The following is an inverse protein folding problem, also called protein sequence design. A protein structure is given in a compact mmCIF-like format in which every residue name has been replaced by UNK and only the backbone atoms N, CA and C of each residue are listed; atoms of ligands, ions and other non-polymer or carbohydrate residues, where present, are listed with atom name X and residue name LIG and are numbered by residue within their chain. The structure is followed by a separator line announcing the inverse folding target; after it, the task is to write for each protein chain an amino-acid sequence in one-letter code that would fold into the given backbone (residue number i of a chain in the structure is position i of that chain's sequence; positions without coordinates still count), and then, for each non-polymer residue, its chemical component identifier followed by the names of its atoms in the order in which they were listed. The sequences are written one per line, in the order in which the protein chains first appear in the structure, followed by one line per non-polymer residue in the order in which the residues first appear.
data_IF_623019827859
#
_entry.id   IF_623019827859
#
_cell.length_a   1.000
_cell.length_b   1.000
_cell.length_c   1.000
_cell.angle_alpha   90.00
_cell.angle_beta   90.00
_cell.angle_gamma   90.00
#
_symmetry.space_group_name_H-M   'P 1'
#
loop_
_entity.id
_entity.type
_entity.pdbx_description
1 polymer ?
#
# COMPACT_ATOMS: atom_id res chain seq x y z
N UNK A 1 -18.38 16.18 1.25
CA UNK A 1 -17.09 16.12 2.42
C UNK A 1 -16.21 17.57 2.23
N UNK A 2 -16.18 17.90 3.41
CA UNK A 2 -14.54 18.67 3.01
C UNK A 2 -13.19 17.94 3.33
N UNK A 3 -12.17 18.29 2.34
CA UNK A 3 -11.23 17.57 2.07
C UNK A 3 -10.04 18.25 3.42
N UNK A 4 -9.87 17.73 4.23
CA UNK A 4 -8.68 17.75 4.96
C UNK A 4 -7.36 17.52 4.44
N UNK A 5 -6.80 16.52 4.20
CA UNK A 5 -5.35 16.14 4.04
C UNK A 5 -5.56 15.39 2.16
N UNK A 6 -4.71 15.37 1.67
CA UNK A 6 -4.22 14.38 0.55
C UNK A 6 -2.80 13.66 0.30
N UNK A 7 -2.83 12.41 0.51
CA UNK A 7 -1.16 12.09 0.64
C UNK A 7 -0.74 12.27 -0.95
N UNK A 8 0.80 12.13 -1.06
CA UNK A 8 1.03 12.59 -2.54
C UNK A 8 1.60 10.72 -2.20
N UNK A 9 1.22 10.54 -3.66
CA UNK A 9 2.13 9.20 -3.98
C UNK A 9 2.94 9.32 -5.20
N UNK A 10 3.56 8.30 -5.80
CA UNK A 10 4.53 7.73 -6.71
C UNK A 10 3.50 7.69 -8.24
N UNK A 11 2.32 7.54 -8.45
CA UNK A 11 1.44 7.87 -9.49
C UNK A 11 1.06 8.81 -9.75
N UNK A 12 0.93 10.36 -8.34
CA UNK A 12 0.65 11.40 -8.99
C UNK A 12 1.78 12.38 -9.82
N UNK A 13 2.94 11.83 -9.40
CA UNK A 13 4.12 12.15 -9.96
C UNK A 13 4.51 11.31 -11.55
N UNK A 14 4.14 10.79 -12.02
CA UNK A 14 3.77 9.83 -12.67
C UNK A 14 2.75 10.87 -14.27
N UNK A 15 1.50 10.88 -13.43
CA UNK A 15 0.67 11.56 -13.51
C UNK A 15 0.83 13.00 -14.50
N UNK A 16 1.93 13.60 -13.27
CA UNK A 16 2.65 14.91 -13.70
C UNK A 16 3.36 14.88 -15.23
N UNK A 17 3.92 13.84 -14.98
CA UNK A 17 4.74 13.41 -15.94
C UNK A 17 4.18 13.08 -17.29
N UNK A 18 3.12 12.99 -17.72
CA UNK A 18 2.30 12.87 -18.50
C UNK A 18 2.85 11.04 -18.86
N UNK A 19 2.97 10.56 -17.68
CA UNK A 19 3.22 8.49 -18.10
C UNK A 19 2.37 8.02 -17.71
N UNK A 20 1.46 8.07 -17.05
CA UNK A 20 -0.29 7.54 -16.41
C UNK A 20 -1.17 8.44 -16.61
N UNK A 21 -2.10 8.38 -16.25
CA UNK A 21 -3.54 8.76 -15.53
C UNK A 21 -4.34 9.48 -17.17
N UNK A 22 -6.09 9.73 -16.62
CA UNK A 22 -6.47 9.68 -17.64
C UNK A 22 -7.85 11.09 -17.70
N UNK A 23 -7.89 11.89 -17.82
CA UNK A 23 -8.77 13.26 -17.67
C UNK A 23 -10.25 12.14 -17.68
N UNK A 24 -11.70 13.11 -16.66
CA UNK A 24 -13.25 12.52 -16.95
C UNK A 24 -12.95 12.92 -18.62
N UNK A 25 -14.03 11.96 -19.08
CA UNK A 25 -14.77 12.90 -20.56
C UNK A 25 -15.10 14.07 -20.29
N UNK A 26 -15.12 14.58 -21.44
CA UNK A 26 -15.42 16.36 -21.39
C UNK A 26 -14.90 17.23 -21.41
N UNK A 27 -13.27 16.80 -19.92
CA UNK A 27 -12.58 17.63 -19.28
C UNK A 27 -11.29 17.56 -20.07
N UNK A 28 -10.67 18.10 -19.99
CA UNK A 28 -9.12 18.36 -20.85
C UNK A 28 -8.15 18.10 -19.15
N UNK A 29 -8.06 18.58 -17.74
CA UNK A 29 -7.41 18.39 -17.04
C UNK A 29 -8.23 17.13 -16.32
N UNK A 30 -7.36 16.78 -15.54
CA UNK A 30 -7.07 15.83 -14.26
C UNK A 30 -7.05 16.59 -12.72
N UNK A 31 -7.94 16.60 -11.53
CA UNK A 31 -7.55 16.89 -10.53
C UNK A 31 -7.05 15.82 -9.96
N UNK A 32 -5.93 16.05 -9.72
CA UNK A 32 -5.03 14.97 -8.54
C UNK A 32 -5.69 14.33 -7.27
N UNK A 33 -4.62 13.60 -6.69
CA UNK A 33 -4.80 12.57 -5.30
C UNK A 33 -6.29 11.97 -4.90
N UNK A 34 -5.24 10.86 -4.81
CA UNK A 34 -6.03 9.63 -4.83
C UNK A 34 -5.84 9.04 -3.56
N UNK A 35 -5.17 9.62 -2.16
CA UNK A 35 -5.43 8.91 -0.81
C UNK A 35 -5.64 10.05 -0.01
N UNK A 36 -7.14 9.82 0.45
CA UNK A 36 -7.63 11.46 0.33
C UNK A 36 -8.06 10.72 2.61
N UNK A 37 -8.48 11.89 3.06
CA UNK A 37 -8.71 12.42 4.15
C UNK A 37 -9.79 13.45 4.52
N UNK A 38 -10.68 13.53 4.76
CA UNK A 38 -11.88 14.10 5.03
C UNK A 38 -12.90 14.15 5.93
N UNK A 39 -13.47 15.68 6.16
CA UNK A 39 -14.79 15.93 7.18
C UNK A 39 -15.92 15.85 6.54
N UNK A 40 -17.16 14.84 7.07
CA UNK A 40 -18.51 15.20 6.54
C UNK A 40 -18.97 16.57 7.24
N UNK A 41 -19.26 17.43 5.88
CA UNK A 41 -19.91 18.56 6.16
C UNK A 41 -21.25 18.60 6.29
N UNK A 42 -22.07 17.58 5.48
CA UNK A 42 -23.58 17.59 4.93
C UNK A 42 -23.86 16.23 4.39
N UNK A 43 -24.90 15.50 4.87
CA UNK A 43 -25.20 14.08 3.99
C UNK A 43 -26.55 14.84 3.10
N UNK A 44 -27.27 13.89 2.48
CA UNK A 44 -27.88 13.34 1.70
C UNK A 44 -29.14 12.98 2.63
N UNK A 45 -29.88 12.49 2.40
CA UNK A 45 -31.79 12.92 3.09
C UNK A 45 -31.34 10.88 3.45
N UNK A 46 -31.03 10.22 2.08
CA UNK A 46 -30.74 8.64 2.22
C UNK A 46 -30.21 8.40 3.31
N UNK A 47 -28.78 9.25 3.77
CA UNK A 47 -27.41 8.71 4.25
C UNK A 47 -27.69 7.93 5.23
N UNK A 48 -27.13 6.97 6.11
CA UNK A 48 -27.15 6.19 7.22
C UNK A 48 -25.98 6.48 7.94
N UNK A 49 -25.23 5.71 7.00
CA UNK A 49 -23.58 5.19 7.67
C UNK A 49 -22.63 6.24 8.49
N UNK A 50 -22.92 7.37 8.03
CA UNK A 50 -22.33 8.58 8.46
C UNK A 50 -22.74 9.78 8.38
N UNK A 51 -22.32 11.02 9.30
CA UNK A 51 -22.92 12.57 9.94
C UNK A 51 -22.15 13.49 9.46
N UNK A 52 -22.49 14.42 9.58
CA UNK A 52 -21.69 15.97 9.47
C UNK A 52 -21.07 15.31 11.07
N UNK A 53 -19.51 15.98 10.51
CA UNK A 53 -18.57 15.79 11.79
C UNK A 53 -17.66 14.23 11.83
N UNK A 54 -17.72 13.23 10.98
CA UNK A 54 -17.06 12.23 10.62
C UNK A 54 -16.20 12.51 9.83
N UNK A 55 -15.01 11.71 10.44
CA UNK A 55 -13.78 11.70 9.62
C UNK A 55 -13.90 10.47 8.79
N UNK A 56 -13.75 10.67 7.41
CA UNK A 56 -13.63 9.39 6.21
C UNK A 56 -12.51 9.43 5.37
N UNK A 57 -12.10 8.23 5.12
CA UNK A 57 -11.34 8.02 3.49
C UNK A 57 -12.12 7.56 2.26
N UNK A 58 -11.64 7.78 1.65
CA UNK A 58 -12.69 7.57 0.29
C UNK A 58 -11.93 6.31 -0.25
N UNK A 59 -12.62 5.59 -1.21
CA UNK A 59 -12.18 4.25 -1.88
C UNK A 59 -11.61 4.89 -3.29
N UNK A 60 -11.07 4.52 -3.98
CA UNK A 60 -10.00 4.83 -4.96
C UNK A 60 -10.77 4.60 -6.29
N UNK A 61 -10.96 3.29 -6.81
CA UNK A 61 -11.77 3.05 -7.53
C UNK A 61 -13.05 2.65 -7.44
N UNK A 62 -13.39 2.63 -9.01
CA UNK A 62 -15.29 2.43 -9.00
C UNK A 62 -15.52 1.37 -9.88
N UNK A 63 -16.62 0.65 -9.40
CA UNK A 63 -16.85 -0.78 -10.78
C UNK A 63 -17.49 -0.07 -12.05
N UNK A 64 -16.96 -0.72 -12.74
CA UNK A 64 -16.67 -0.61 -14.26
C UNK A 64 -18.91 -0.78 -14.18
N UNK A 65 -19.18 -0.17 -15.36
CA UNK A 65 -20.98 -0.14 -15.71
C UNK A 65 -21.43 -1.70 -16.37
N UNK A 66 -20.56 -2.71 -16.51
CA UNK A 66 -20.62 -4.07 -17.44
C UNK A 66 -21.55 -4.90 -16.57
N UNK A 67 -22.87 -5.40 -17.27
CA UNK A 67 -23.45 -6.40 -16.18
C UNK A 67 -22.90 -7.55 -15.83
N UNK A 68 -21.90 -7.53 -16.98
CA UNK A 68 -21.13 -9.15 -17.14
C UNK A 68 -19.98 -9.37 -16.05
N UNK A 69 -19.37 -8.37 -15.77
CA UNK A 69 -18.42 -8.01 -15.10
C UNK A 69 -18.73 -8.28 -13.32
N UNK A 70 -18.62 -9.73 -13.21
CA UNK A 70 -18.56 -10.80 -11.95
C UNK A 70 -17.69 -9.91 -10.89
N UNK A 71 -16.82 -9.68 -10.91
CA UNK A 71 -15.84 -8.83 -9.62
C UNK A 71 -16.50 -7.61 -9.31
N UNK A 72 -17.00 -6.27 -10.49
CA UNK A 72 -17.26 -5.32 -9.88
C UNK A 72 -19.17 -5.49 -9.22
N UNK A 73 -19.42 -6.31 -9.87
CA UNK A 73 -21.09 -6.94 -9.25
C UNK A 73 -20.60 -7.34 -7.96
N UNK A 74 -19.61 -8.26 -7.60
CA UNK A 74 -19.13 -8.95 -6.31
C UNK A 74 -18.51 -7.89 -5.12
N UNK A 75 -18.72 -6.51 -5.90
CA UNK A 75 -17.96 -5.12 -5.28
C UNK A 75 -16.13 -5.70 -5.09
N UNK A 76 -15.39 -6.64 -6.00
CA UNK A 76 -14.48 -6.40 -6.20
C UNK A 76 -13.65 -5.75 -7.22
N UNK A 77 -13.92 -4.73 -7.45
CA UNK A 77 -13.94 -3.64 -8.40
C UNK A 77 -12.23 -3.89 -8.52
N UNK A 78 -11.28 -4.15 -7.53
CA UNK A 78 -9.88 -4.14 -7.66
C UNK A 78 -9.36 -5.40 -8.67
N UNK A 79 -10.12 -6.52 -8.73
CA UNK A 79 -10.13 -7.55 -10.00
C UNK A 79 -11.16 -7.34 -11.13
N UNK A 80 -11.74 -6.15 -11.43
CA UNK A 80 -12.01 -5.61 -12.93
C UNK A 80 -11.36 -6.14 -13.82
N UNK A 81 -12.04 -7.27 -14.23
CA UNK A 81 -11.11 -7.80 -15.45
C UNK A 81 -11.95 -6.81 -17.44
N UNK A 82 -12.74 -6.14 -17.05
CA UNK A 82 -13.32 -5.25 -18.19
C UNK A 82 -11.73 -4.19 -18.63
N UNK A 83 -11.57 -3.35 -17.67
CA UNK A 83 -10.67 -2.81 -17.74
C UNK A 83 -11.36 -1.20 -17.45
N UNK A 84 -12.72 -1.57 -17.55
CA UNK A 84 -13.27 -0.16 -18.10
C UNK A 84 -14.10 1.02 -16.52
N UNK A 85 -13.02 0.63 -15.63
CA UNK A 85 -13.19 0.82 -13.83
C UNK A 85 -12.51 2.32 -14.29
N UNK A 86 -13.17 3.27 -13.43
CA UNK A 86 -12.78 4.58 -12.87
C UNK A 86 -12.03 4.71 -11.49
N UNK A 87 -10.84 5.63 -11.71
CA UNK A 87 -10.37 5.84 -10.12
C UNK A 87 -10.13 7.24 -10.15
N UNK A 88 -10.51 7.78 -8.45
CA UNK A 88 -10.48 9.07 -8.56
C UNK A 88 -8.95 9.46 -8.17
N UNK A 89 -8.49 10.37 -9.20
CA UNK A 89 -7.28 11.52 -9.35
C UNK A 89 -6.23 10.56 -10.30
N UNK A 90 -6.28 9.60 -10.88
CA UNK A 90 -6.16 8.66 -11.86
C UNK A 90 -6.89 8.62 -12.97
N UNK A 91 -7.72 7.97 -12.83
CA UNK A 91 -8.49 7.31 -14.20
C UNK A 91 -9.85 7.60 -14.61
N UNK A 92 -10.10 9.13 -15.82
CA UNK A 92 -11.52 9.08 -15.88
C UNK A 92 -12.35 9.55 -14.90
N UNK A 93 -11.70 10.19 -13.46
CA UNK A 93 -12.53 10.56 -12.74
C UNK A 93 -11.26 11.47 -11.47
N UNK A 94 -11.96 12.86 -11.72
CA UNK A 94 -11.18 14.10 -10.65
C UNK A 94 -11.08 13.19 -9.47
N UNK A 95 -10.03 13.86 -8.85
CA UNK A 95 -9.14 13.30 -7.35
C UNK A 95 -9.59 14.12 -6.52
N UNK A 96 -9.08 14.27 -5.35
CA UNK A 96 -9.52 14.77 -3.95
C UNK A 96 -8.39 15.90 -3.47
N UNK A 97 -7.83 16.38 -4.57
CA UNK A 97 -6.94 18.01 -4.55
C UNK A 97 -7.79 19.05 -4.60
N UNK A 98 -9.03 19.15 -3.83
CA UNK A 98 -9.71 20.31 -4.24
C UNK A 98 -10.65 20.17 -2.72
N UNK A 99 -11.36 21.55 -2.33
CA UNK A 99 -11.84 21.98 -1.34
C UNK A 99 -13.03 20.92 -0.71
N UNK A 100 -14.46 20.49 -1.70
CA UNK A 100 -14.59 19.62 -1.64
C UNK A 100 -15.22 18.84 -2.84
N UNK A 101 -15.80 17.80 -2.09
CA UNK A 101 -15.94 16.61 -2.86
C UNK A 101 -17.02 15.80 -2.34
N UNK A 102 -18.58 15.46 -3.31
CA UNK A 102 -19.49 14.72 -3.74
C UNK A 102 -19.00 13.44 -3.64
N UNK A 103 -19.45 12.70 -2.51
CA UNK A 103 -19.51 11.30 -2.89
C UNK A 103 -20.71 10.18 -2.73
N UNK A 104 -21.21 8.99 -2.83
CA UNK A 104 -21.51 7.98 -2.48
C UNK A 104 -21.03 7.49 -1.25
N UNK A 105 -21.97 7.09 -0.36
CA UNK A 105 -21.90 6.53 0.67
C UNK A 105 -21.17 5.18 1.04
N UNK A 106 -21.14 4.10 -0.05
CA UNK A 106 -20.89 3.29 -0.01
C UNK A 106 -19.29 3.09 -0.05
N UNK A 107 -18.77 4.05 -0.25
CA UNK A 107 -17.61 4.46 -1.02
C UNK A 107 -16.88 5.32 0.39
N UNK A 108 -17.34 5.51 0.95
CA UNK A 108 -17.06 6.13 2.58
C UNK A 108 -16.35 5.12 3.66
N UNK A 109 -15.61 5.24 4.03
CA UNK A 109 -15.06 4.62 5.56
C UNK A 109 -15.09 5.42 6.22
N UNK A 110 -15.07 5.15 7.61
CA UNK A 110 -15.41 6.44 8.84
C UNK A 110 -14.27 5.89 9.60
N UNK A 111 -13.76 6.99 9.86
CA UNK A 111 -12.17 6.93 10.59
C UNK A 111 -12.19 7.48 11.95
N UNK A 112 -11.95 6.98 13.00
CA UNK A 112 -11.95 7.36 14.33
C UNK A 112 -11.05 8.49 14.09
N UNK A 113 -11.65 9.64 15.27
CA UNK A 113 -11.49 10.71 15.66
C UNK A 113 -9.69 10.66 16.20
N UNK A 114 -9.55 9.58 17.09
CA UNK A 114 -8.22 9.53 17.34
C UNK A 114 -7.25 8.47 16.52
N UNK A 115 -7.55 9.01 15.32
CA UNK A 115 -6.33 8.61 13.92
C UNK A 115 -6.51 9.91 13.63
N UNK A 116 -6.80 11.05 13.97
CA UNK A 116 -6.53 12.28 13.22
C UNK A 116 -5.80 12.86 12.27
N UNK A 117 -4.72 12.53 13.18
CA UNK A 117 -3.49 12.99 12.90
C UNK A 117 -2.52 12.02 11.46
N UNK A 118 -2.72 10.40 11.41
CA UNK A 118 -2.61 9.47 10.53
C UNK A 118 -3.37 8.84 9.84
N UNK A 119 -4.76 9.43 9.42
CA UNK A 119 -5.92 9.02 8.79
C UNK A 119 -5.80 8.93 7.12
N UNK A 120 -5.19 9.83 6.98
CA UNK A 120 -4.17 10.07 5.50
C UNK A 120 -3.70 9.03 4.79
N UNK A 121 -2.79 8.25 6.05
CA UNK A 121 -1.80 7.01 5.67
C UNK A 121 -2.94 5.76 5.12
N UNK A 122 -4.59 6.12 5.56
CA UNK A 122 -5.40 4.37 5.40
C UNK A 122 -5.32 4.06 4.31
N UNK A 123 -5.52 5.01 3.17
CA UNK A 123 -5.35 4.48 1.96
C UNK A 123 -3.85 3.68 1.31
N UNK A 124 -2.68 4.55 1.63
CA UNK A 124 -1.73 3.34 0.92
C UNK A 124 -1.47 2.50 2.05
N UNK A 125 -1.92 2.00 3.33
CA UNK A 125 -1.62 0.39 4.10
C UNK A 125 -2.92 -0.30 2.97
N UNK A 126 -3.65 0.07 3.15
CA UNK A 126 -4.82 -0.97 1.94
C UNK A 126 -3.77 -1.44 1.00
N UNK A 127 -2.64 -1.47 0.07
CA UNK A 127 -2.35 -2.36 -0.26
C UNK A 127 -1.75 -3.01 0.40
N UNK A 128 -0.92 -2.92 1.55
CA UNK A 128 -0.38 -3.91 2.67
C UNK A 128 -1.59 -5.10 2.92
N UNK A 129 -2.47 -4.42 3.39
CA UNK A 129 -4.10 -5.34 3.75
C UNK A 129 -4.66 -6.22 2.80
N UNK A 130 -4.45 -5.68 1.48
CA UNK A 130 -4.93 -6.64 0.55
C UNK A 130 -4.25 -7.41 0.39
N UNK A 131 -2.86 -7.38 -0.39
CA UNK A 131 -1.50 -7.97 0.18
C UNK A 131 -1.48 -9.21 1.04
N UNK A 132 -1.83 -8.92 2.12
CA UNK A 132 -2.09 -9.85 3.39
C UNK A 132 -3.39 -11.14 3.34
N UNK A 133 -4.14 -9.97 3.00
CA UNK A 133 -5.76 -11.09 2.54
C UNK A 133 -5.39 -12.40 1.30
N UNK A 134 -4.77 -11.60 1.00
CA UNK A 134 -4.15 -13.06 -0.65
C UNK A 134 -3.13 -13.97 -0.02
N UNK A 135 -2.43 -13.38 0.53
CA UNK A 135 -1.20 -14.33 1.20
C UNK A 135 -2.05 -15.56 2.38
N UNK A 136 -2.83 -14.98 3.10
CA UNK A 136 -3.34 -15.47 3.93
C UNK A 136 -4.31 -16.73 3.13
N UNK A 137 -5.25 -16.53 2.09
CA UNK A 137 -6.19 -17.07 0.87
C UNK A 137 -5.03 -18.18 0.38
N UNK A 138 -4.19 -17.77 0.13
CA UNK A 138 -2.82 -18.60 -0.94
C UNK A 138 -2.49 -19.68 0.61
N UNK A 139 -2.18 -19.39 1.45
CA UNK A 139 -1.55 -20.04 2.42
C UNK A 139 -2.17 -21.38 2.98
N UNK A 140 -3.73 -21.16 3.09
CA UNK A 140 -4.80 -22.17 3.47
C UNK A 140 -4.47 -23.62 2.55
N UNK A 141 -3.75 -23.21 1.66
CA UNK A 141 -3.29 -24.90 1.22
C UNK A 141 -2.25 -25.87 1.28
N UNK A 142 -1.64 -25.32 3.01
CA UNK A 142 -1.03 -26.17 3.75
C UNK A 142 -1.82 -25.83 5.02
N UNK A 143 -1.30 -27.77 4.95
CA UNK A 143 -1.81 -28.21 5.91
C UNK A 143 -1.81 -28.04 7.61
N UNK A 144 -0.69 -26.77 7.70
CA UNK A 144 -0.12 -26.24 8.92
C UNK A 144 0.06 -24.83 9.05
N UNK A 145 -0.67 -24.55 10.03
CA UNK A 145 -0.66 -22.97 9.89
C UNK A 145 0.56 -22.72 11.19
N UNK A 146 1.26 -22.10 11.40
CA UNK A 146 1.49 -20.83 12.44
C UNK A 146 0.37 -21.16 13.43
N UNK A 147 0.68 -21.98 14.70
CA UNK A 147 -0.51 -21.71 16.03
C UNK A 147 -0.58 -20.45 16.52
N UNK A 148 -1.92 -19.91 16.09
CA UNK A 148 -1.70 -18.78 16.74
C UNK A 148 -2.82 -18.96 17.88
N UNK A 149 -2.39 -19.31 19.59
CA UNK A 149 -2.64 -19.75 20.39
C UNK A 149 -3.47 -18.38 20.88
N UNK A 150 -4.66 -18.41 21.41
CA UNK A 150 -5.10 -17.45 22.56
C UNK A 150 -4.83 -17.03 23.56
N UNK A 151 -4.97 -15.23 23.51
CA UNK A 151 -4.07 -15.00 24.45
C UNK A 151 -2.28 -14.80 24.61
N UNK A 152 -1.69 -15.41 23.64
CA UNK A 152 -0.43 -15.43 23.36
C UNK A 152 0.15 -14.68 22.16
N UNK A 153 1.03 -13.99 22.05
CA UNK A 153 1.52 -12.86 20.78
C UNK A 153 1.77 -14.08 19.77
N UNK A 154 1.38 -13.99 18.33
CA UNK A 154 1.89 -14.90 17.01
C UNK A 154 3.67 -15.10 17.96
N UNK A 155 4.46 -16.58 17.83
CA UNK A 155 5.37 -16.60 17.93
C UNK A 155 6.02 -16.26 16.33
N UNK A 156 6.93 -15.75 16.08
CA UNK A 156 7.44 -15.44 14.85
C UNK A 156 7.70 -16.18 14.18
N UNK A 157 6.72 -17.38 13.33
CA UNK A 157 7.09 -18.67 12.73
C UNK A 157 7.34 -18.23 11.53
N UNK A 158 6.86 -16.99 10.63
CA UNK A 158 7.35 -16.73 9.55
C UNK A 158 8.10 -15.70 9.33
N UNK A 159 8.64 -16.24 8.18
CA UNK A 159 9.87 -14.82 8.03
C UNK A 159 9.99 -13.74 6.77
N UNK A 160 9.25 -12.72 6.81
CA UNK A 160 9.08 -11.83 6.13
C UNK A 160 10.38 -10.54 5.07
N UNK A 161 10.00 -10.60 3.84
CA UNK A 161 11.78 -9.52 3.38
C UNK A 161 10.15 -8.41 2.74
N UNK A 162 10.76 -7.35 3.28
CA UNK A 162 9.98 -6.06 2.43
C UNK A 162 10.83 -5.42 1.78
N UNK A 163 10.67 -5.44 0.59
CA UNK A 163 11.16 -4.46 -0.48
C UNK A 163 11.23 -3.32 -0.46
N UNK A 164 11.97 -2.14 0.09
CA UNK A 164 11.35 -0.47 0.10
C UNK A 164 11.34 -0.40 0.87
N UNK A 165 12.03 1.13 1.68
CA UNK A 165 11.47 1.65 2.57
C UNK A 165 10.82 3.15 2.21
N UNK A 166 9.80 3.00 1.22
CA UNK A 166 9.22 4.12 1.17
C UNK A 166 7.54 3.85 1.91
N UNK A 167 6.64 4.75 2.02
CA UNK A 167 5.46 4.51 2.08
C UNK A 167 4.88 3.17 2.60
N UNK A 168 4.45 2.90 1.20
CA UNK A 168 4.60 1.67 0.95
C UNK A 168 4.70 0.42 2.07
N UNK A 169 6.27 0.29 1.75
CA UNK A 169 7.19 -0.43 2.34
C UNK A 169 7.21 -0.18 3.75
N UNK A 170 7.05 0.26 4.44
CA UNK A 170 7.13 0.72 5.33
C UNK A 170 5.75 0.46 6.66
N UNK A 171 4.63 0.49 5.58
CA UNK A 171 3.29 0.63 6.01
C UNK A 171 3.07 -1.08 5.62
N UNK A 172 3.40 -1.58 4.66
CA UNK A 172 3.64 -3.02 5.00
C UNK A 172 4.63 -3.85 5.62
N UNK A 173 5.27 -3.43 6.01
CA UNK A 173 6.37 -3.82 7.28
C UNK A 173 5.64 -3.50 8.64
N UNK A 174 5.26 -2.67 9.38
CA UNK A 174 4.02 -2.64 10.36
C UNK A 174 2.75 -3.32 10.01
N UNK A 175 2.62 -3.82 9.31
CA UNK A 175 1.17 -4.74 8.86
C UNK A 175 1.68 -6.09 9.03
N UNK A 176 2.60 -6.30 8.32
CA UNK A 176 3.66 -7.60 8.79
C UNK A 176 3.79 -8.33 10.15
N UNK A 177 4.70 -7.03 10.59
CA UNK A 177 4.73 -6.87 12.38
C UNK A 177 3.68 -6.91 13.15
N UNK A 178 2.07 -6.76 12.55
CA UNK A 178 0.88 -6.81 13.58
C UNK A 178 0.43 -8.57 13.54
N UNK A 179 0.82 -8.64 12.16
CA UNK A 179 0.62 -10.15 11.32
C UNK A 179 1.72 -11.80 12.04
N UNK A 180 2.41 -11.01 12.71
CA UNK A 180 3.26 -12.07 13.32
C UNK A 180 4.15 -12.45 13.34
N UNK A 181 5.01 -11.88 11.80
CA UNK A 181 5.96 -11.62 11.00
C UNK A 181 7.13 -11.11 12.04
N UNK A 182 8.64 -11.76 11.35
CA UNK A 182 9.66 -12.06 11.78
C UNK A 182 10.26 -10.95 10.62
N UNK A 183 9.93 -9.52 10.94
CA UNK A 183 10.34 -8.86 9.20
C UNK A 183 11.77 -8.46 9.21
N UNK A 184 11.82 -8.11 7.84
CA UNK A 184 13.67 -7.65 7.32
C UNK A 184 12.81 -6.67 6.35
N UNK A 185 13.61 -5.03 6.34
CA UNK A 185 13.14 -4.54 5.82
C UNK A 185 14.33 -4.50 4.48
N UNK A 186 14.40 -4.57 2.98
CA UNK A 186 15.65 -4.48 2.80
C UNK A 186 15.66 -3.12 1.73
N UNK A 187 16.43 -2.28 1.47
CA UNK A 187 16.33 -1.14 0.51
C UNK A 187 17.15 -0.68 0.60
N UNK A 188 17.49 0.28 -0.17
CA UNK A 188 18.96 0.77 -1.42
C UNK A 188 19.44 1.46 -0.33
N UNK A 189 19.42 2.60 0.19
CA UNK A 189 20.67 3.90 1.23
C UNK A 189 20.85 2.75 2.55
N UNK A 190 21.80 3.71 3.02
CA UNK A 190 21.95 3.60 4.89
C UNK A 190 22.03 4.75 5.07
N UNK A 191 21.52 6.42 4.66
CA UNK A 191 21.42 7.26 4.43
C UNK A 191 20.35 7.49 4.97
N UNK A 192 19.32 6.74 5.25
CA UNK A 192 17.53 7.69 5.72
C UNK A 192 17.94 6.54 7.34
N UNK A 193 18.61 7.66 7.85
CA UNK A 193 18.23 7.31 9.26
C UNK A 193 17.21 7.53 9.92
N UNK A 194 16.44 8.36 9.47
CA UNK A 194 14.43 8.37 9.62
C UNK A 194 14.25 7.21 9.38
N UNK A 195 14.41 5.96 8.01
CA UNK A 195 13.79 5.11 7.39
C UNK A 195 14.40 3.97 8.72
N UNK A 196 15.61 3.75 9.05
CA UNK A 196 15.98 2.64 10.15
C UNK A 196 15.66 2.96 11.47
N UNK A 197 15.73 4.27 11.80
CA UNK A 197 15.10 4.14 13.06
C UNK A 197 13.43 4.04 13.28
N UNK A 198 12.39 4.01 12.37
CA UNK A 198 11.11 3.69 11.98
C UNK A 198 11.32 2.27 12.06
N UNK A 199 12.18 1.15 11.77
CA UNK A 199 11.82 0.02 11.17
C UNK A 199 12.38 -0.59 12.47
N UNK A 200 13.36 0.00 13.42
CA UNK A 200 13.96 -0.64 14.78
C UNK A 200 12.74 -0.23 15.38
N UNK A 201 11.88 1.13 15.42
CA UNK A 201 11.17 1.02 16.53
C UNK A 201 10.28 0.09 16.41
N UNK A 202 9.45 -0.60 15.22
CA UNK A 202 8.97 -1.70 15.14
C UNK A 202 9.16 -3.21 15.47
N UNK A 203 10.62 -3.11 15.70
CA UNK A 203 10.58 -4.26 15.96
C UNK A 203 11.58 -5.26 14.62
N UNK A 204 11.60 -4.67 13.51
CA UNK A 204 11.91 -4.89 12.45
C UNK A 204 13.25 -4.90 12.06
N UNK A 205 14.14 -5.74 11.27
CA UNK A 205 15.64 -5.51 10.86
C UNK A 205 15.97 -4.58 9.54
N UNK A 206 16.54 -3.84 9.56
CA UNK A 206 16.91 -3.54 8.51
C UNK A 206 18.00 -3.68 7.80
N UNK A 207 18.12 -3.62 6.81
CA UNK A 207 19.11 -4.53 5.81
C UNK A 207 19.42 -3.49 4.29
N UNK A 208 20.67 -2.76 3.95
CA UNK A 208 20.92 -2.02 3.18
C UNK A 208 21.45 -2.49 2.24
N UNK A 209 21.05 -2.32 1.18
CA UNK A 209 21.94 -2.87 -0.24
C UNK A 209 23.00 -2.26 -0.97
N UNK A 210 23.19 -1.19 -0.27
CA UNK A 210 24.84 -0.73 -0.45
C UNK A 210 26.13 -1.51 -0.08
N UNK A 211 25.37 -2.01 1.23
CA UNK A 211 26.42 -2.76 1.66
C UNK A 211 26.27 -4.70 1.98
N UNK A 212 25.08 -4.78 1.50
CA UNK A 212 24.96 -6.06 1.71
C UNK A 212 24.09 -6.89 0.31
N UNK A 213 24.24 -8.19 -0.02
CA UNK A 213 23.94 -8.49 -1.50
C UNK A 213 22.76 -9.07 -0.93
N UNK A 214 22.19 -9.80 -2.05
CA UNK A 214 20.73 -10.38 -1.61
C UNK A 214 21.14 -11.51 -1.39
N UNK A 215 22.08 -12.54 -1.77
CA UNK A 215 22.94 -13.79 -1.14
C UNK A 215 23.17 -13.46 0.74
N UNK A 216 23.42 -12.10 0.83
CA UNK A 216 23.85 -12.09 2.12
C UNK A 216 22.28 -11.71 3.00
N UNK A 217 21.10 -11.01 2.62
CA UNK A 217 20.34 -11.38 3.10
C UNK A 217 19.65 -12.55 2.97
N UNK A 218 19.56 -13.10 1.86
CA UNK A 218 19.28 -14.62 1.89
C UNK A 218 19.90 -15.26 3.57
N UNK A 219 20.89 -15.01 3.57
CA UNK A 219 21.30 -16.17 4.47
C UNK A 219 21.14 -15.62 5.97
N UNK A 220 21.29 -13.98 6.12
CA UNK A 220 20.74 -13.80 7.47
C UNK A 220 19.46 -13.70 7.89
N UNK A 221 18.79 -13.98 6.89
CA UNK A 221 16.76 -14.13 7.10
C UNK A 221 16.57 -15.75 7.58
N UNK A 222 17.44 -16.51 6.78
CA UNK A 222 17.30 -17.75 6.57
C UNK A 222 16.14 -18.24 5.96
N UNK A 223 15.04 -19.06 5.94
CA UNK A 223 13.74 -19.73 5.22
C UNK A 223 12.90 -17.85 4.83
N UNK A 224 12.92 -17.16 3.40
CA UNK A 224 11.93 -16.26 3.53
C UNK A 224 10.71 -17.01 3.02
N UNK A 225 9.72 -16.56 3.92
CA UNK A 225 8.29 -17.28 3.50
C UNK A 225 7.13 -15.96 2.97
N UNK A 226 7.33 -14.83 2.57
CA UNK A 226 6.96 -13.86 2.26
C UNK A 226 8.19 -12.71 2.11
N UNK A 227 7.83 -12.91 0.49
CA UNK A 227 8.40 -11.40 0.09
C UNK A 227 7.20 -10.36 -0.45
N UNK A 228 7.79 -9.16 -0.11
CA UNK A 228 6.44 -8.38 -0.09
C UNK A 228 6.98 -6.66 -0.97
N UNK A 229 7.11 -6.44 -2.15
CA UNK A 229 7.75 -5.82 -3.27
C UNK A 229 7.10 -4.65 -3.13
N UNK A 230 7.56 -3.64 -3.18
CA UNK A 230 6.96 -1.98 -2.85
C UNK A 230 7.77 -1.09 -3.18
N UNK A 231 8.61 -1.39 -4.09
CA UNK A 231 9.66 -0.47 -5.07
C UNK A 231 9.15 -0.23 -6.75
N UNK A 232 8.89 -1.12 -6.97
CA UNK A 232 8.91 -1.44 -8.75
C UNK A 232 10.19 -1.68 -9.55
N UNK A 233 11.40 -2.10 -8.54
CA UNK A 233 12.75 -2.13 -8.67
C UNK A 233 12.89 -3.56 -9.45
N UNK A 234 12.64 -3.95 -10.72
CA UNK A 234 12.44 -5.30 -11.30
C UNK A 234 13.87 -6.24 -11.06
N UNK A 235 15.18 -5.39 -11.32
CA UNK A 235 16.44 -6.15 -10.84
C UNK A 235 16.48 -6.52 -9.65
N UNK A 236 16.47 -6.16 -8.41
CA UNK A 236 16.47 -6.23 -6.80
C UNK A 236 15.41 -7.28 -6.29
N UNK A 237 14.19 -7.44 -7.40
CA UNK A 237 13.04 -8.11 -7.12
C UNK A 237 13.15 -9.47 -8.12
N UNK A 238 14.07 -9.55 -9.05
CA UNK A 238 14.06 -10.93 -9.60
C UNK A 238 15.35 -11.77 -8.83
N UNK A 239 16.36 -11.09 -8.26
CA UNK A 239 17.23 -11.31 -7.22
C UNK A 239 16.94 -12.33 -6.21
N UNK A 240 15.65 -11.28 -5.91
CA UNK A 240 15.19 -11.97 -4.23
C UNK A 240 14.25 -12.94 -4.41
N UNK A 241 13.69 -13.38 -6.26
CA UNK A 241 12.76 -14.71 -6.51
C UNK A 241 13.63 -15.44 -5.84
N UNK A 242 15.15 -16.03 -6.80
CA UNK A 242 15.79 -16.72 -6.41
C UNK A 242 15.94 -17.38 -5.20
N UNK A 243 15.89 -16.31 -4.13
CA UNK A 243 16.32 -16.80 -2.48
C UNK A 243 14.64 -17.67 -1.78
N UNK A 244 13.33 -17.32 -2.37
CA UNK A 244 12.15 -17.28 -1.63
C UNK A 244 12.09 -19.19 -0.99
N UNK A 245 11.76 -19.10 0.00
CA UNK A 245 12.06 -20.50 0.34
C UNK A 245 10.52 -21.20 -0.17
N UNK A 246 10.79 -22.54 0.51
CA UNK A 246 9.86 -23.30 0.75
C UNK A 246 8.64 -23.04 0.60
N UNK A 247 7.68 -23.51 -0.10
CA UNK A 247 6.34 -22.73 -0.08
C UNK A 247 6.05 -21.12 0.56
N UNK A 248 7.21 -20.33 -0.12
CA UNK A 248 7.38 -19.22 0.34
C UNK A 248 6.26 -18.42 -1.18
N UNK A 249 5.72 -16.84 -0.87
CA UNK A 249 5.13 -16.13 -1.50
C UNK A 249 5.66 -14.83 -1.84
N UNK A 250 5.81 -14.76 -3.15
CA UNK A 250 6.40 -13.49 -3.74
C UNK A 250 5.08 -12.84 -4.12
N UNK A 251 5.25 -11.44 -3.57
CA UNK A 251 3.79 -10.27 -4.04
C UNK A 251 4.44 -9.29 -4.56
N UNK A 252 4.01 -8.69 -5.88
CA UNK A 252 4.37 -7.75 -6.18
C UNK A 252 3.45 -6.80 -6.14
N UNK A 253 3.95 -5.19 -5.99
CA UNK A 253 2.73 -4.19 -5.73
C UNK A 253 3.25 -2.84 -5.98
N UNK A 254 4.65 -3.03 -6.14
CA UNK A 254 5.22 -2.25 -7.07
C UNK A 254 5.12 -1.96 -8.57
N UNK A 255 4.47 -0.90 -9.28
CA UNK A 255 4.88 -0.72 -10.43
C UNK A 255 5.95 -0.11 -11.33
N UNK A 256 6.74 -0.75 -12.02
CA UNK A 256 8.01 -0.68 -12.55
C UNK A 256 7.91 0.34 -13.67
N UNK A 257 8.91 1.54 -13.36
CA UNK A 257 8.83 2.57 -14.64
C UNK A 257 9.74 1.47 -15.92
N UNK A 258 9.06 1.93 -16.68
CA UNK A 258 9.98 0.95 -17.69
C UNK A 258 11.52 2.07 -17.86
N UNK A 259 12.32 0.87 -17.54
CA UNK A 259 14.19 1.20 -18.23
C UNK A 259 14.67 0.42 -18.98
N UNK A 260 13.75 -0.76 -19.53
CA UNK A 260 14.41 -1.41 -21.17
C UNK A 260 14.34 -3.11 -20.50
N UNK A 261 14.65 -3.83 -21.14
CA UNK A 261 14.78 -5.69 -20.54
C UNK A 261 16.18 -5.77 -20.00
N UNK A 262 15.83 -6.92 -19.30
CA UNK A 262 16.75 -7.23 -18.18
C UNK A 262 16.85 -8.55 -18.61
N UNK A 263 18.20 -9.32 -18.53
CA UNK A 263 18.33 -10.81 -18.75
C UNK A 263 18.38 -11.62 -17.06
N UNK A 264 17.20 -12.70 -17.61
CA UNK A 264 16.96 -13.35 -16.16
C UNK A 264 17.26 -15.15 -16.27
N UNK A 265 17.72 -15.84 -15.52
CA UNK A 265 17.66 -17.45 -15.26
C UNK A 265 16.20 -17.85 -14.72
N UNK A 266 15.26 -17.96 -16.16
CA UNK A 266 13.97 -18.12 -16.15
C UNK A 266 13.82 -19.85 -15.57
N UNK A 267 14.66 -20.46 -16.29
CA UNK A 267 14.84 -22.17 -15.84
C UNK A 267 15.13 -22.41 -14.73
N UNK A 268 16.23 -21.48 -14.06
CA UNK A 268 16.19 -21.44 -12.15
C UNK A 268 14.85 -20.83 -11.47
N UNK A 269 14.55 -20.18 -12.14
CA UNK A 269 13.09 -19.61 -11.03
C UNK A 269 12.02 -20.66 -11.35
N UNK A 270 12.20 -21.12 -12.92
CA UNK A 270 10.46 -21.61 -12.86
C UNK A 270 10.50 -23.43 -12.05
N UNK A 271 12.01 -23.70 -12.31
CA UNK A 271 12.84 -24.90 -11.19
C UNK A 271 12.17 -25.09 -9.67
N UNK A 272 12.55 -23.86 -9.51
CA UNK A 272 12.31 -23.20 -7.53
C UNK A 272 10.86 -23.29 -7.79
N UNK A 273 10.05 -22.43 -8.27
CA UNK A 273 8.93 -22.31 -8.33
C UNK A 273 7.83 -23.25 -8.34
N UNK A 274 8.51 -24.61 -8.77
CA UNK A 274 7.55 -25.97 -9.47
C UNK A 274 8.11 -26.89 -7.67
N UNK A 275 9.71 -26.70 -7.83
CA UNK A 275 9.86 -27.86 -6.56
C UNK A 275 9.96 -27.21 -4.89
N UNK A 276 9.84 -26.29 -4.81
CA UNK A 276 9.71 -25.60 -3.65
C UNK A 276 8.18 -25.14 -3.50
N UNK A 277 6.87 -25.68 -4.34
CA UNK A 277 5.53 -25.00 -4.74
C UNK A 277 5.61 -23.43 -3.58
N UNK A 278 6.05 -22.71 -4.81
CA UNK A 278 6.05 -21.14 -4.65
C UNK A 278 5.09 -20.36 -5.21
N UNK A 279 4.90 -19.60 -4.72
CA UNK A 279 3.60 -18.22 -5.37
C UNK A 279 4.12 -17.23 -5.63
N UNK A 280 4.21 -16.81 -7.00
CA UNK A 280 4.37 -15.49 -7.55
C UNK A 280 3.23 -14.72 -7.94
N UNK A 281 3.00 -13.74 -7.23
CA UNK A 281 1.75 -12.68 -7.64
C UNK A 281 1.67 -10.78 -7.95
N UNK A 282 1.04 -10.69 -8.25
CA UNK A 282 0.52 -8.79 -8.12
C UNK A 282 -0.35 -8.56 -7.43
N UNK A 283 -0.48 -7.87 -6.58
CA UNK A 283 -1.73 -7.24 -6.14
C UNK A 283 -1.61 -5.57 -6.52
N UNK A 284 -2.52 -4.63 -6.99
CA UNK A 284 -3.25 -3.23 -7.30
C UNK A 284 -4.48 -3.03 -6.43
N UNK A 285 -4.52 -2.07 -6.43
CA UNK A 285 -5.77 -1.29 -5.84
C UNK A 285 -5.91 -2.00 -4.61
N UNK A 286 -7.38 -1.63 -4.24
CA UNK A 286 -7.88 -1.88 -2.81
C UNK A 286 -9.62 -2.18 -2.92
N UNK A 287 -9.90 -3.48 -2.63
CA UNK A 287 -11.19 -3.22 -2.41
C UNK A 287 -11.96 -2.19 -0.79
N UNK A 288 -13.40 -1.94 -0.65
CA UNK A 288 -13.94 -1.48 1.06
C UNK A 288 -13.06 -2.12 1.76
N UNK A 289 -13.58 -3.50 2.18
CA UNK A 289 -12.86 -4.30 3.31
C UNK A 289 -11.28 -3.63 3.40
N UNK A 290 -10.50 -3.73 2.90
CA UNK A 290 -9.21 -3.78 2.72
C UNK A 290 -8.64 -2.42 3.76
N UNK A 291 -9.59 -0.91 3.23
CA UNK A 291 -9.81 -0.11 4.14
C UNK A 291 -10.30 -0.46 5.43
N UNK A 292 -11.05 -0.96 5.32
CA UNK A 292 -11.82 -1.40 6.53
C UNK A 292 -10.39 -2.06 7.80
N UNK A 293 -9.68 -2.88 7.12
CA UNK A 293 -8.80 -3.67 7.29
C UNK A 293 -8.05 -2.88 7.72
N UNK A 294 -7.45 -1.79 6.92
CA UNK A 294 -6.28 -1.23 7.00
C UNK A 294 -6.58 0.30 8.36
N UNK A 295 -7.90 0.72 8.37
CA UNK A 295 -8.38 1.68 9.71
C UNK A 295 -8.01 0.77 11.40
N UNK A 296 -8.37 -0.44 11.14
CA UNK A 296 -8.28 -1.37 12.13
C UNK A 296 -6.89 -1.13 12.95
N UNK A 297 -6.04 -1.99 12.03
CA UNK A 297 -4.52 -1.73 11.56
C UNK A 297 -3.91 -0.58 12.10
N UNK A 298 -4.12 0.22 11.34
CA UNK A 298 -3.75 2.12 11.60
C UNK A 298 -4.26 2.25 13.25
N UNK A 299 -5.14 1.55 13.65
CA UNK A 299 -5.47 1.74 14.81
C UNK A 299 -4.84 0.96 15.94
N UNK A 300 -4.62 -0.35 15.53
CA UNK A 300 -3.21 -0.95 16.56
C UNK A 300 -1.90 -0.29 16.48
N UNK A 301 -1.52 -0.10 15.21
CA UNK A 301 -0.19 0.61 14.81
C UNK A 301 0.44 2.06 15.79
N UNK A 302 -1.21 2.71 15.63
CA UNK A 302 -0.71 4.20 16.60
C UNK A 302 -0.93 4.04 17.84
N UNK A 303 -1.22 3.00 18.35
CA UNK A 303 -1.12 2.29 19.74
C UNK A 303 0.36 1.70 20.11
N UNK A 304 0.83 1.08 19.55
CA UNK A 304 1.71 0.13 19.44
C UNK A 304 3.06 0.69 19.07
N UNK A 305 3.02 1.73 18.18
CA UNK A 305 4.52 2.57 17.60
C UNK A 305 3.75 3.69 17.51
N UNK A 306 3.29 4.93 17.77
CA UNK A 306 2.73 6.22 18.05
C UNK A 306 3.72 7.04 17.10
N UNK A 307 5.34 7.22 17.49
CA UNK A 307 6.46 8.03 16.99
C UNK A 307 6.68 7.26 15.72
N UNK A 308 6.68 6.11 15.79
CA UNK A 308 7.29 5.79 13.87
C UNK A 308 5.98 5.58 13.25
N UNK A 309 5.04 5.44 13.50
CA UNK A 309 3.43 6.17 12.59
C UNK A 309 3.47 7.59 12.01
N UNK A 310 3.41 8.22 13.02
CA UNK A 310 3.62 9.83 12.65
C UNK A 310 4.55 9.83 11.97
N UNK A 311 6.05 9.78 11.96
CA UNK A 311 7.39 9.71 11.36
C UNK A 311 7.14 9.76 9.91
N UNK A 312 5.93 8.89 9.48
CA UNK A 312 5.89 8.71 7.85
C UNK A 312 5.75 9.27 7.32
N UNK A 313 4.57 10.24 8.29
CA UNK A 313 4.35 12.16 7.40
C UNK A 313 5.49 13.19 7.11
N UNK A 314 6.42 13.02 6.65
CA UNK A 314 7.48 13.64 6.41
C UNK A 314 7.23 15.26 6.64
N UNK A 315 6.36 15.79 5.72
CA UNK A 315 5.70 16.49 5.24
C UNK A 315 4.81 17.62 5.28
N UNK A 316 4.02 17.92 5.54
CA UNK A 316 2.83 18.94 5.37
C UNK A 316 3.13 20.04 4.53
N UNK A 317 2.22 20.33 3.34
CA UNK A 317 2.16 21.64 2.80
C UNK A 317 1.04 21.68 2.49
N UNK A 318 0.78 23.43 2.67
CA UNK A 318 -0.71 23.79 2.27
C UNK A 318 -0.95 23.97 0.03
N UNK A 319 -2.03 23.64 0.03
CA UNK A 319 -2.75 23.39 -1.24
C UNK A 319 -1.90 24.13 -2.22
N UNK A 320 -1.80 25.66 -1.61
CA UNK A 320 -1.18 26.91 -2.57
C UNK A 320 0.87 26.43 -2.96
N UNK A 321 1.14 25.29 -2.11
CA UNK A 321 2.22 24.69 -2.58
C UNK A 321 2.28 23.50 -2.87
N UNK A 322 1.57 22.59 -3.07
CA UNK A 322 1.17 21.40 -3.51
C UNK A 322 1.85 20.77 -4.82
N UNK A 323 2.47 21.91 -5.14
CA UNK A 323 3.62 21.57 -6.78
C UNK A 323 4.97 20.95 -5.72
N UNK A 324 4.62 21.43 -5.13
CA UNK A 324 6.53 21.26 -4.32
C UNK A 324 6.71 19.38 -3.82
N UNK A 325 5.94 19.09 -3.45
CA UNK A 325 5.43 17.43 -2.75
C UNK A 325 5.35 16.67 -4.10
N UNK A 326 5.03 17.31 -5.11
CA UNK A 326 4.70 16.37 -6.39
C UNK A 326 5.64 16.42 -6.97
N UNK A 327 7.02 17.60 -6.83
CA UNK A 327 7.91 17.00 -7.76
C UNK A 327 8.63 16.03 -7.28
N UNK A 328 9.49 15.58 -8.27
CA UNK A 328 10.51 14.43 -7.95
C UNK A 328 11.76 14.84 -7.23
N UNK A 329 11.84 16.12 -6.69
CA UNK A 329 13.11 16.34 -5.77
C UNK A 329 12.72 16.37 -4.43
N UNK A 330 10.86 16.08 -4.03
CA UNK A 330 10.53 15.97 -2.83
C UNK A 330 11.25 14.88 -2.20
N UNK A 331 11.60 14.80 -1.20
CA UNK A 331 12.45 14.71 -0.35
C UNK A 331 11.75 14.05 1.03
N UNK A 332 11.71 13.15 2.09
CA UNK A 332 10.73 12.82 3.04
C UNK A 332 10.54 11.33 2.37
N UNK A 333 9.29 10.58 3.29
CA UNK A 333 8.59 9.11 3.35
C UNK A 333 7.58 9.71 2.69
N UNK A 334 6.59 10.25 3.59
CA UNK A 334 4.90 10.44 3.11
C UNK A 334 5.47 12.18 3.05
N UNK A 335 4.76 13.08 1.77
CA UNK A 335 4.50 13.70 1.80
C UNK A 335 3.05 14.34 1.37
N UNK A 336 2.07 15.23 2.74
CA UNK A 336 1.02 15.18 2.46
C UNK A 336 0.64 16.89 2.04
N UNK A 337 -0.77 16.99 1.48
CA UNK A 337 -1.63 18.26 1.13
C UNK A 337 -2.36 18.42 2.10
N UNK A 338 -2.69 19.71 2.49
CA UNK A 338 -3.63 20.38 3.61
C UNK A 338 -4.17 20.85 2.46
N UNK A 339 -5.58 20.80 2.57
CA UNK A 339 -6.38 21.68 1.57
C UNK A 339 -7.37 22.40 2.78
N UNK A 340 -7.48 22.22 3.78
CA UNK A 340 -8.21 22.99 5.10
C UNK A 340 -8.03 22.71 6.25
#
# INVERSE_FOLDING_TARGET
MKMLEVGVCGTDREIISFEYGTPPDGYDYLILGHESFAEVVEVGSQVTKVKPGDLVVMTVRRPCGHPDCMACREGRQDFCFTGDFTERGIKQQHGYMTEFVIEEERYLNAVPPGLRDVGVLTEPLTIAEKSLEQLWLIQQRLPWACPVEPGKPPEHCHRAVVLGAGPVGLLGAMALRIAGFDVTVYSRSRTHEENNSIVSAIGARYIAAETHSVDELAKSVGNIDVVYEAVGASGVAFDVIQHLGPNGVFIFTGVPGRKGPMQVDTDYIMKDVVLKNQVILGSVNAPPHSFQAAIRDLGIIIQKWPDAIRSLITARFPIDQALKPLSNDAGGIKNVVVIS
#
